data_IF_762790263686
#
_entry.id   IF_762790263686
#
_cell.length_a   1.000
_cell.length_b   1.000
_cell.length_c   1.000
_cell.angle_alpha   90.00
_cell.angle_beta   90.00
_cell.angle_gamma   90.00
#
_symmetry.space_group_name_H-M   'P 1'
#
loop_
_entity.id
_entity.type
_entity.pdbx_description
1 polymer ?
#
# COMPACT_ATOMS: atom_id res chain seq x y z
N UNK A 1 -5.91 -65.30 13.41
CA UNK A 1 -6.75 -66.73 12.92
C UNK A 1 -7.22 -65.96 12.05
N UNK A 2 -7.15 -67.19 10.63
CA UNK A 2 -7.39 -68.05 10.04
C UNK A 2 -9.11 -67.77 9.34
N UNK A 3 -9.40 -67.80 8.12
CA UNK A 3 -8.96 -68.91 6.82
C UNK A 3 -9.95 -67.92 6.12
N UNK A 4 -9.13 -68.28 4.72
CA UNK A 4 -9.09 -69.10 3.35
C UNK A 4 -10.59 -70.15 3.32
N UNK A 5 -10.51 -70.04 1.84
CA UNK A 5 -10.66 -71.55 1.52
C UNK A 5 -11.27 -70.90 0.11
N UNK A 6 -10.81 -71.20 -1.50
CA UNK A 6 -10.90 -72.05 -2.12
C UNK A 6 -11.83 -72.52 -3.07
N UNK A 7 -12.28 -72.76 -3.64
CA UNK A 7 -11.60 -72.96 -4.92
C UNK A 7 -12.57 -73.31 -6.18
N UNK A 8 -12.35 -73.87 -7.25
CA UNK A 8 -12.44 -74.70 -8.49
C UNK A 8 -13.44 -73.99 -9.52
N UNK A 9 -13.38 -73.78 -10.90
CA UNK A 9 -12.54 -75.30 -12.09
C UNK A 9 -13.70 -75.71 -12.52
N UNK A 10 -13.62 -75.52 -13.83
CA UNK A 10 -14.06 -76.56 -14.67
C UNK A 10 -14.14 -76.17 -16.08
N UNK A 11 -13.42 -76.63 -16.82
CA UNK A 11 -13.28 -76.74 -18.46
C UNK A 11 -14.19 -77.44 -19.31
N UNK A 12 -13.97 -76.47 -20.48
CA UNK A 12 -15.24 -77.10 -21.70
C UNK A 12 -14.54 -76.31 -22.88
N UNK A 13 -14.08 -77.33 -23.71
CA UNK A 13 -13.35 -77.10 -25.21
C UNK A 13 -14.77 -76.83 -25.95
N UNK A 14 -14.28 -76.50 -27.32
CA UNK A 14 -14.66 -76.86 -28.96
C UNK A 14 -14.86 -75.81 -29.23
N UNK A 15 -14.32 -75.61 -30.90
CA UNK A 15 -15.16 -75.18 -32.06
C UNK A 15 -14.75 -73.80 -32.65
N UNK A 16 -13.63 -74.15 -33.75
CA UNK A 16 -13.60 -72.97 -34.32
C UNK A 16 -14.39 -72.82 -35.34
N UNK A 17 -14.69 -71.73 -35.66
CA UNK A 17 -15.12 -71.22 -37.10
C UNK A 17 -14.48 -69.64 -36.96
N UNK A 18 -13.81 -69.61 -38.87
CA UNK A 18 -13.22 -68.82 -39.15
C UNK A 18 -14.12 -67.71 -39.73
N UNK A 19 -14.52 -66.50 -39.65
CA UNK A 19 -15.09 -64.72 -39.72
C UNK A 19 -14.34 -64.35 -39.77
N UNK A 20 -14.19 -63.74 -41.02
CA UNK A 20 -13.32 -62.23 -41.65
C UNK A 20 -14.07 -61.65 -41.11
N UNK A 21 -13.46 -60.62 -40.62
CA UNK A 21 -13.83 -59.22 -39.60
C UNK A 21 -14.48 -58.26 -40.77
N UNK A 22 -15.07 -57.58 -40.93
CA UNK A 22 -16.23 -56.25 -41.94
C UNK A 22 -14.75 -55.39 -42.07
N UNK A 23 -14.38 -54.67 -43.42
CA UNK A 23 -13.53 -53.72 -43.26
C UNK A 23 -14.10 -52.10 -42.52
N UNK A 24 -13.09 -51.92 -41.67
CA UNK A 24 -14.40 -50.86 -40.88
C UNK A 24 -13.30 -49.60 -41.79
N UNK A 25 -14.47 -48.28 -42.24
CA UNK A 25 -14.52 -47.06 -43.06
C UNK A 25 -13.11 -46.39 -42.29
N UNK A 26 -12.82 -45.66 -43.10
CA UNK A 26 -11.37 -44.79 -42.80
C UNK A 26 -11.91 -43.72 -41.57
N UNK A 27 -11.82 -43.81 -40.60
CA UNK A 27 -12.19 -42.45 -39.45
C UNK A 27 -11.84 -41.24 -40.15
N UNK A 28 -12.52 -40.28 -40.69
CA UNK A 28 -12.16 -38.44 -40.50
C UNK A 28 -11.70 -38.03 -39.13
N UNK A 29 -10.43 -37.94 -39.30
CA UNK A 29 -10.18 -37.63 -37.92
C UNK A 29 -11.22 -36.15 -37.70
N UNK A 30 -11.51 -35.85 -36.15
CA UNK A 30 -12.66 -34.87 -35.76
C UNK A 30 -11.92 -33.48 -35.97
N UNK A 31 -12.80 -32.46 -36.59
CA UNK A 31 -12.65 -31.02 -37.06
C UNK A 31 -11.95 -30.93 -35.53
N UNK A 32 -10.81 -30.22 -35.24
CA UNK A 32 -10.91 -29.53 -34.00
C UNK A 32 -11.50 -28.01 -34.25
N UNK A 33 -12.11 -27.78 -33.60
CA UNK A 33 -12.50 -26.31 -33.67
C UNK A 33 -11.54 -24.97 -33.86
N UNK A 34 -12.16 -23.92 -34.39
CA UNK A 34 -10.57 -22.99 -34.69
C UNK A 34 -10.63 -22.40 -32.99
N UNK A 35 -9.73 -22.65 -32.20
CA UNK A 35 -9.18 -21.92 -30.96
C UNK A 35 -9.99 -20.54 -30.75
N UNK A 36 -10.68 -20.27 -30.36
CA UNK A 36 -11.82 -18.98 -30.14
C UNK A 36 -10.80 -18.45 -28.71
N UNK A 37 -10.01 -17.07 -29.54
CA UNK A 37 -9.41 -16.40 -28.47
C UNK A 37 -7.84 -16.19 -28.99
N UNK A 38 -7.52 -15.79 -30.01
CA UNK A 38 -6.54 -14.90 -29.82
C UNK A 38 -6.95 -13.66 -30.22
N UNK A 39 -7.27 -13.09 -28.84
CA UNK A 39 -7.06 -11.41 -29.28
C UNK A 39 -6.78 -10.59 -30.44
N UNK A 40 -7.15 -10.12 -31.08
CA UNK A 40 -7.04 -9.21 -31.90
C UNK A 40 -5.80 -8.01 -31.64
N UNK A 41 -4.49 -8.81 -31.49
CA UNK A 41 -3.55 -7.97 -30.53
C UNK A 41 -2.59 -6.77 -32.15
N UNK A 42 -3.47 -5.63 -32.13
CA UNK A 42 -2.96 -4.69 -33.45
C UNK A 42 -1.28 -4.74 -33.25
N UNK A 43 -0.51 -4.90 -34.60
CA UNK A 43 0.72 -4.93 -34.87
C UNK A 43 1.62 -3.88 -34.09
N UNK A 44 1.34 -2.65 -33.87
CA UNK A 44 1.95 -1.87 -32.77
C UNK A 44 1.63 -2.33 -31.36
N UNK A 45 1.01 -3.03 -30.43
CA UNK A 45 0.89 -3.53 -29.33
C UNK A 45 2.06 -4.57 -29.16
N UNK A 46 2.13 -5.24 -30.34
CA UNK A 46 3.28 -6.68 -30.05
C UNK A 46 4.52 -5.90 -29.97
N UNK A 47 4.82 -4.62 -30.97
CA UNK A 47 6.10 -4.12 -31.17
C UNK A 47 6.52 -3.08 -29.81
N UNK A 48 5.31 -3.12 -29.39
CA UNK A 48 5.59 -2.00 -27.37
C UNK A 48 5.52 -3.34 -26.67
N UNK A 49 5.35 -4.34 -27.03
CA UNK A 49 5.95 -5.84 -25.65
C UNK A 49 7.00 -5.88 -25.91
N UNK A 50 7.30 -6.25 -27.27
CA UNK A 50 8.73 -6.52 -27.64
C UNK A 50 9.56 -5.59 -27.14
N UNK A 51 9.71 -4.33 -27.34
CA UNK A 51 10.38 -3.33 -26.84
C UNK A 51 10.34 -3.18 -25.51
N UNK A 52 9.01 -3.51 -24.59
CA UNK A 52 9.29 -3.28 -23.33
C UNK A 52 9.97 -4.36 -22.62
N UNK A 53 10.11 -5.89 -22.91
CA UNK A 53 10.77 -6.98 -22.77
C UNK A 53 12.11 -6.97 -22.90
N UNK A 54 12.54 -6.34 -23.88
CA UNK A 54 14.16 -6.31 -24.30
C UNK A 54 14.82 -4.99 -23.59
N UNK A 55 14.21 -4.07 -23.16
CA UNK A 55 14.35 -3.15 -22.57
C UNK A 55 14.39 -3.11 -21.27
N UNK A 56 13.78 -4.13 -20.38
CA UNK A 56 13.88 -4.83 -18.98
C UNK A 56 14.95 -5.55 -19.07
N UNK A 57 15.36 -5.91 -20.39
CA UNK A 57 16.95 -6.92 -20.41
C UNK A 57 17.86 -6.17 -19.94
N UNK A 58 18.49 -5.22 -21.36
CA UNK A 58 19.48 -4.56 -21.21
C UNK A 58 19.39 -4.00 -19.40
N UNK A 59 18.65 -3.40 -19.21
CA UNK A 59 19.06 -2.90 -17.75
C UNK A 59 19.28 -3.69 -16.86
N UNK A 60 18.92 -5.34 -16.71
CA UNK A 60 19.20 -5.67 -15.27
C UNK A 60 20.74 -6.05 -15.36
N UNK A 61 21.32 -5.77 -15.58
CA UNK A 61 23.15 -5.75 -15.21
C UNK A 61 23.06 -4.67 -14.26
N UNK A 62 22.38 -3.22 -14.63
CA UNK A 62 22.62 -2.22 -14.11
C UNK A 62 22.05 -2.79 -12.82
N UNK A 63 20.27 -2.74 -12.81
CA UNK A 63 19.86 -3.32 -11.45
C UNK A 63 20.47 -4.17 -10.61
N UNK A 64 20.71 -4.84 -11.22
CA UNK A 64 21.19 -5.97 -10.10
C UNK A 64 22.77 -5.61 -9.31
N UNK A 65 23.80 -4.66 -10.04
CA UNK A 65 24.89 -3.90 -9.32
C UNK A 65 24.17 -2.65 -8.03
N UNK A 66 22.99 -1.82 -8.55
CA UNK A 66 23.01 -1.30 -7.73
C UNK A 66 22.39 -1.94 -6.76
N UNK A 67 21.68 -2.99 -7.04
CA UNK A 67 20.73 -3.40 -6.01
C UNK A 67 21.67 -4.05 -4.63
N UNK A 68 23.17 -4.92 -5.09
CA UNK A 68 23.91 -5.12 -4.30
C UNK A 68 24.82 -4.03 -3.86
N UNK A 69 24.25 -2.76 -3.79
CA UNK A 69 24.63 -1.54 -2.83
C UNK A 69 23.61 -1.51 -1.81
N UNK A 70 24.48 -1.22 -0.84
CA UNK A 70 23.53 -0.40 0.82
C UNK A 70 22.79 0.56 0.45
N UNK A 71 21.68 0.90 0.62
CA UNK A 71 21.24 2.33 0.78
C UNK A 71 21.79 3.32 2.12
N UNK A 72 22.36 4.33 2.09
CA UNK A 72 22.59 5.16 2.70
C UNK A 72 21.16 6.02 3.59
N UNK A 73 20.93 5.93 4.60
CA UNK A 73 19.73 6.38 5.35
C UNK A 73 19.92 7.70 6.06
N UNK A 74 19.45 8.64 5.75
CA UNK A 74 19.58 9.89 6.71
C UNK A 74 18.63 10.15 7.95
N UNK A 75 19.30 10.41 9.01
CA UNK A 75 18.41 10.43 10.44
C UNK A 75 17.56 11.71 9.87
N UNK A 76 16.10 11.77 10.64
CA UNK A 76 15.70 13.32 10.41
C UNK A 76 16.16 14.52 10.86
N UNK A 77 16.99 14.45 11.87
CA UNK A 77 18.05 15.56 12.58
C UNK A 77 19.00 15.62 11.75
N UNK A 78 19.86 15.10 10.85
CA UNK A 78 20.60 15.07 9.95
C UNK A 78 19.78 16.44 8.58
N UNK A 79 18.87 15.47 8.24
CA UNK A 79 18.08 16.72 7.31
C UNK A 79 17.33 17.76 7.93
N UNK A 80 17.02 18.03 9.51
CA UNK A 80 16.64 19.16 9.59
C UNK A 80 18.39 20.25 9.38
N UNK A 81 18.87 20.03 10.19
CA UNK A 81 20.37 20.49 9.77
C UNK A 81 20.96 20.48 8.93
N UNK A 82 20.94 19.66 7.69
CA UNK A 82 21.80 19.95 6.63
C UNK A 82 20.86 20.48 5.32
N UNK A 83 19.74 20.83 5.94
CA UNK A 83 18.43 21.45 5.27
C UNK A 83 18.93 23.20 5.18
N UNK A 84 19.54 23.70 5.72
CA UNK A 84 19.88 25.19 5.38
C UNK A 84 21.61 25.36 5.42
N UNK A 85 21.75 26.18 4.26
CA UNK A 85 23.32 27.24 4.25
C UNK A 85 22.95 28.54 3.49
N UNK A 86 23.73 29.02 4.03
CA UNK A 86 23.40 30.62 3.32
C UNK A 86 23.87 30.60 2.26
N UNK A 87 24.84 29.72 1.02
CA UNK A 87 25.01 29.59 0.15
C UNK A 87 24.86 28.93 -0.86
N UNK A 88 23.52 28.32 -0.32
CA UNK A 88 22.75 27.41 -1.39
C UNK A 88 23.00 26.01 -1.67
N UNK A 89 24.65 25.95 -1.30
CA UNK A 89 25.11 24.51 -1.45
C UNK A 89 24.32 23.39 -0.84
N UNK A 90 23.60 23.52 0.08
CA UNK A 90 22.51 22.46 0.63
C UNK A 90 21.96 22.06 -0.49
N UNK A 91 21.25 22.45 -1.27
CA UNK A 91 20.54 22.19 -2.22
C UNK A 91 21.35 21.27 -3.43
N UNK A 92 22.26 21.46 -4.23
CA UNK A 92 23.33 20.62 -4.49
C UNK A 92 23.61 19.39 -4.06
N UNK A 93 24.08 19.77 -2.62
CA UNK A 93 24.53 18.25 -1.85
C UNK A 93 23.59 16.94 -1.59
N UNK A 94 22.01 18.07 -1.32
CA UNK A 94 20.72 17.10 -1.71
C UNK A 94 20.76 16.46 -2.87
N UNK A 95 20.68 17.23 -3.92
CA UNK A 95 20.23 16.92 -5.35
C UNK A 95 21.44 15.50 -5.62
N UNK A 96 22.54 15.43 -5.43
CA UNK A 96 23.73 14.67 -5.65
C UNK A 96 23.19 13.20 -4.77
N UNK A 97 22.97 13.54 -3.17
CA UNK A 97 22.69 12.71 -2.60
C UNK A 97 21.38 11.69 -2.87
N UNK A 98 20.22 12.26 -3.56
CA UNK A 98 19.43 11.87 -4.58
C UNK A 98 19.76 10.50 -5.57
N UNK A 99 20.58 11.51 -6.23
CA UNK A 99 20.61 10.72 -7.88
C UNK A 99 21.53 9.49 -7.32
N UNK A 100 22.17 9.85 -6.29
CA UNK A 100 23.01 8.55 -5.41
C UNK A 100 22.41 7.36 -5.08
N UNK A 101 21.38 7.61 -4.59
CA UNK A 101 20.77 7.08 -3.02
C UNK A 101 18.99 6.58 -4.33
N UNK A 102 18.68 7.32 -4.73
CA UNK A 102 17.11 6.62 -5.65
C UNK A 102 17.00 5.30 -6.27
N UNK A 103 18.00 5.35 -7.23
CA UNK A 103 18.29 4.54 -7.94
C UNK A 103 18.73 2.81 -6.78
N UNK A 104 19.16 2.46 -6.35
CA UNK A 104 19.91 1.66 -4.75
C UNK A 104 18.32 1.50 -4.42
N UNK A 105 17.84 2.09 -3.66
CA UNK A 105 16.42 1.94 -3.15
C UNK A 105 15.49 1.43 -4.07
N UNK A 106 15.47 2.01 -5.64
CA UNK A 106 14.24 1.82 -6.72
C UNK A 106 14.77 -0.25 -7.17
N UNK A 107 16.13 -0.58 -7.51
CA UNK A 107 16.38 -1.65 -7.56
C UNK A 107 16.53 -2.65 -6.40
N UNK A 108 16.17 -2.37 -5.06
CA UNK A 108 15.88 -3.06 -4.31
C UNK A 108 14.40 -3.53 -4.44
N UNK A 109 13.66 -2.29 -4.50
CA UNK A 109 12.15 -2.86 -4.48
C UNK A 109 12.14 -3.68 -5.88
N UNK A 110 12.85 -3.47 -6.94
CA UNK A 110 12.55 -4.06 -8.18
C UNK A 110 12.53 -5.50 -7.80
N UNK A 111 13.96 -6.06 -7.33
CA UNK A 111 14.28 -7.29 -6.90
C UNK A 111 13.72 -8.03 -5.61
N UNK A 112 12.82 -7.40 -4.92
CA UNK A 112 11.57 -7.21 -4.17
C UNK A 112 10.35 -8.45 -4.80
N UNK A 113 10.05 -7.13 -5.83
CA UNK A 113 9.35 -7.64 -7.33
C UNK A 113 9.37 -9.18 -7.50
N UNK A 114 10.92 -9.55 -8.10
CA UNK A 114 11.25 -10.80 -8.97
C UNK A 114 10.83 -11.70 -7.68
N UNK A 115 11.32 -11.49 -6.48
CA UNK A 115 11.49 -12.62 -5.60
C UNK A 115 9.62 -12.86 -5.46
N UNK A 116 8.34 -12.37 -5.63
CA UNK A 116 7.30 -12.75 -5.70
C UNK A 116 7.18 -14.54 -6.48
N UNK A 117 5.94 -15.26 -5.56
CA UNK A 117 5.77 -16.19 -6.00
C UNK A 117 4.84 -15.84 -7.69
N UNK A 118 5.36 -16.66 -9.12
CA UNK A 118 5.21 -16.61 -10.37
C UNK A 118 4.08 -16.01 -10.24
N UNK A 119 2.79 -16.49 -9.79
CA UNK A 119 1.28 -16.57 -10.13
C UNK A 119 0.96 -15.03 -9.80
N UNK A 120 1.59 -13.97 -8.29
CA UNK A 120 0.97 -12.90 -8.11
C UNK A 120 2.26 -12.35 -9.36
N UNK A 121 3.55 -12.61 -9.83
CA UNK A 121 4.73 -11.63 -10.55
C UNK A 121 4.04 -11.31 -12.20
N UNK A 122 3.19 -12.55 -12.46
CA UNK A 122 2.53 -12.69 -13.27
C UNK A 122 0.82 -11.59 -13.66
N UNK A 123 0.59 -11.58 -12.54
CA UNK A 123 -0.60 -10.17 -12.49
C UNK A 123 -0.26 -9.23 -13.24
N UNK A 124 -1.15 -8.76 -14.45
CA UNK A 124 -1.02 -7.24 -15.29
C UNK A 124 -0.66 -6.28 -14.35
N UNK A 125 -1.12 -6.16 -13.53
CA UNK A 125 -1.75 -4.99 -12.78
C UNK A 125 0.07 -4.83 -11.83
N UNK A 126 0.65 -5.95 -11.01
CA UNK A 126 1.61 -5.79 -10.60
C UNK A 126 2.80 -6.20 -11.41
N UNK A 127 2.57 -6.35 -12.63
CA UNK A 127 3.63 -6.07 -13.81
C UNK A 127 3.68 -4.92 -14.14
N UNK A 128 2.58 -3.93 -13.90
CA UNK A 128 2.16 -2.83 -14.22
C UNK A 128 3.47 -1.79 -13.41
N UNK A 129 2.65 -1.94 -12.04
CA UNK A 129 3.72 -1.49 -10.70
C UNK A 129 5.51 -1.60 -11.17
N UNK A 130 5.21 -3.21 -11.50
CA UNK A 130 7.05 -3.35 -11.54
C UNK A 130 8.00 -2.65 -12.53
N UNK A 131 7.12 -2.41 -13.97
CA UNK A 131 7.28 -1.61 -14.47
C UNK A 131 7.63 -0.05 -14.50
N UNK A 132 6.63 0.56 -13.63
CA UNK A 132 6.87 1.73 -13.34
C UNK A 132 8.37 1.83 -12.40
N UNK A 133 8.45 0.65 -11.57
CA UNK A 133 10.00 0.91 -10.75
C UNK A 133 11.06 0.81 -11.81
N UNK A 134 10.96 0.14 -12.86
CA UNK A 134 11.99 -0.44 -13.75
C UNK A 134 12.38 0.79 -14.44
N UNK A 135 11.26 1.88 -15.19
CA UNK A 135 11.12 3.06 -16.01
C UNK A 135 11.58 4.14 -14.75
N UNK A 136 11.26 4.03 -13.43
CA UNK A 136 12.04 5.24 -12.68
C UNK A 136 13.54 5.24 -12.73
N UNK A 137 14.11 3.41 -12.35
CA UNK A 137 15.30 3.19 -12.47
C UNK A 137 16.09 3.65 -13.33
N UNK A 138 15.28 3.48 -14.69
CA UNK A 138 15.98 4.25 -16.03
C UNK A 138 16.17 5.52 -16.11
N UNK A 139 15.36 6.32 -15.70
CA UNK A 139 15.39 7.67 -15.87
C UNK A 139 15.74 8.56 -14.48
N UNK A 140 16.17 7.69 -13.47
CA UNK A 140 17.37 8.33 -12.64
C UNK A 140 18.70 8.01 -12.52
N UNK A 141 19.22 6.97 -13.66
CA UNK A 141 20.17 6.45 -13.90
C UNK A 141 20.77 6.82 -15.19
N UNK A 142 19.69 6.88 -15.93
CA UNK A 142 20.35 8.09 -17.61
C UNK A 142 20.70 9.12 -16.99
N UNK A 143 20.30 10.32 -15.90
CA UNK A 143 20.37 11.46 -15.67
C UNK A 143 21.74 12.21 -15.57
N UNK A 144 22.31 13.11 -16.00
CA UNK A 144 23.89 13.39 -16.33
C UNK A 144 23.91 13.59 -14.53
N UNK A 145 25.46 13.88 -14.59
CA UNK A 145 25.67 14.13 -12.93
C UNK A 145 25.60 15.34 -12.73
N UNK A 146 25.11 15.61 -11.47
CA UNK A 146 24.32 17.67 -11.18
C UNK A 146 25.90 17.97 -10.64
N UNK A 147 26.06 19.16 -11.26
CA UNK A 147 27.12 19.82 -11.27
C UNK A 147 26.81 21.46 -10.88
N UNK A 148 25.88 22.15 -11.88
CA UNK A 148 24.97 23.36 -11.38
C UNK A 148 23.69 23.13 -10.77
N UNK A 149 23.56 24.49 -10.64
CA UNK A 149 21.31 24.83 -10.52
C UNK A 149 20.85 24.86 -11.42
N UNK A 150 21.34 24.73 -13.16
CA UNK A 150 20.76 24.31 -13.92
C UNK A 150 20.59 22.71 -13.91
N UNK A 151 21.24 22.06 -13.93
CA UNK A 151 20.99 20.56 -13.88
C UNK A 151 20.31 20.37 -12.54
N UNK A 152 20.56 20.70 -11.33
CA UNK A 152 19.45 20.28 -10.22
C UNK A 152 18.54 21.16 -10.48
N UNK A 153 17.91 21.74 -11.37
CA UNK A 153 16.53 22.33 -11.96
C UNK A 153 15.49 21.25 -12.62
N UNK A 154 16.44 20.58 -13.70
CA UNK A 154 15.79 19.35 -14.39
C UNK A 154 15.86 18.38 -13.42
N UNK A 155 16.75 17.92 -12.53
CA UNK A 155 16.53 16.96 -11.66
C UNK A 155 15.27 16.79 -10.81
N UNK A 156 14.65 18.13 -10.11
CA UNK A 156 13.44 18.46 -9.58
C UNK A 156 12.59 18.37 -10.79
N UNK A 157 12.44 18.85 -11.77
CA UNK A 157 11.02 18.33 -12.71
C UNK A 157 11.34 16.91 -13.04
N UNK A 158 12.12 16.09 -12.93
CA UNK A 158 12.47 14.69 -13.38
C UNK A 158 11.72 13.92 -11.81
N UNK A 159 11.92 14.38 -10.70
CA UNK A 159 11.33 14.24 -9.34
C UNK A 159 10.09 14.33 -9.18
N UNK A 160 9.43 15.43 -9.66
CA UNK A 160 8.03 15.52 -9.67
C UNK A 160 7.42 14.84 -10.77
N UNK A 161 7.77 14.49 -11.83
CA UNK A 161 7.11 13.61 -13.09
C UNK A 161 7.17 11.90 -12.16
N UNK A 162 8.39 11.67 -11.44
CA UNK A 162 8.12 10.26 -10.85
C UNK A 162 7.19 10.40 -9.48
N UNK A 163 7.50 11.46 -9.07
CA UNK A 163 6.19 11.25 -7.77
C UNK A 163 4.58 11.88 -8.28
N UNK A 164 4.63 11.81 -9.44
CA UNK A 164 3.16 11.54 -9.52
C UNK A 164 2.83 10.29 -10.42
N UNK A 165 3.85 10.04 -11.28
CA UNK A 165 4.15 8.44 -11.95
C UNK A 165 3.39 7.66 -11.36
N UNK A 166 4.13 7.88 -9.67
CA UNK A 166 4.15 6.35 -8.32
C UNK A 166 2.63 6.89 -7.52
N UNK A 167 1.88 8.14 -7.72
CA UNK A 167 1.06 8.12 -6.77
C UNK A 167 -0.01 7.03 -6.55
N UNK A 168 -0.51 6.15 -7.34
CA UNK A 168 -1.80 5.51 -7.58
C UNK A 168 -1.06 3.85 -7.22
N UNK A 169 0.09 3.89 -6.91
CA UNK A 169 1.19 2.68 -6.65
C UNK A 169 0.34 1.62 -5.37
N UNK A 170 0.11 2.26 -4.66
CA UNK A 170 -0.39 1.57 -3.40
C UNK A 170 -2.01 0.87 -3.92
N UNK A 171 -2.75 2.20 -4.41
CA UNK A 171 -3.96 1.48 -5.22
C UNK A 171 -3.91 0.13 -5.93
N UNK A 172 -3.01 0.24 -6.80
CA UNK A 172 -3.03 -0.79 -8.02
C UNK A 172 -2.14 -2.08 -6.85
N UNK A 173 -1.22 -1.98 -6.24
CA UNK A 173 -0.89 -3.11 -5.90
C UNK A 173 -1.91 -3.67 -4.66
N UNK A 174 -2.81 -2.96 -3.92
CA UNK A 174 -4.10 -3.57 -3.69
C UNK A 174 -4.66 -4.17 -3.88
N UNK A 175 -4.92 -3.68 -5.67
CA UNK A 175 -6.10 -4.44 -6.80
C UNK A 175 -5.14 -5.36 -7.32
N UNK A 176 -4.29 -5.58 -6.88
CA UNK A 176 -3.16 -6.24 -8.39
C UNK A 176 -3.75 -7.75 -7.51
N UNK A 177 -3.06 -7.42 -5.89
CA UNK A 177 -3.02 -8.49 -4.70
C UNK A 177 -4.46 -9.25 -4.57
N UNK A 178 -5.58 -8.31 -4.53
CA UNK A 178 -6.78 -8.67 -4.07
C UNK A 178 -7.16 -9.70 -5.75
N UNK A 179 -7.09 -9.60 -6.47
CA UNK A 179 -7.21 -10.70 -7.88
C UNK A 179 -6.48 -12.00 -7.70
N UNK A 180 -4.89 -11.86 -6.88
CA UNK A 180 -4.48 -13.03 -6.54
C UNK A 180 -4.81 -13.50 -5.43
N UNK A 181 -5.94 -12.89 -4.56
CA UNK A 181 -5.81 -13.57 -3.26
C UNK A 181 -6.42 -15.23 -3.02
N UNK A 182 -7.15 -15.58 -4.09
CA UNK A 182 -7.73 -16.79 -4.30
C UNK A 182 -6.49 -18.22 -4.50
N UNK A 183 -5.21 -17.42 -5.01
CA UNK A 183 -4.04 -18.41 -5.21
C UNK A 183 -2.54 -17.78 -4.66
N UNK A 184 -2.75 -17.20 -3.52
CA UNK A 184 -2.12 -16.91 -2.70
C UNK A 184 -2.47 -18.07 -1.70
N UNK A 185 -1.36 -18.81 -1.39
CA UNK A 185 -1.45 -20.14 -0.04
C UNK A 185 -0.65 -19.72 0.67
N UNK A 186 0.23 -19.25 1.15
CA UNK A 186 1.05 -18.21 2.44
C UNK A 186 0.90 -17.04 2.17
N UNK A 187 0.42 -16.29 3.24
CA UNK A 187 -0.20 -14.83 3.23
C UNK A 187 1.42 -14.16 4.42
N UNK A 188 1.92 -15.25 4.63
CA UNK A 188 3.10 -14.78 5.01
C UNK A 188 4.22 -13.91 4.86
N UNK A 189 4.48 -14.84 3.05
CA UNK A 189 5.21 -14.25 1.92
C UNK A 189 4.58 -12.46 1.84
N UNK A 190 3.32 -12.41 1.65
CA UNK A 190 2.77 -11.23 1.30
C UNK A 190 2.80 -9.88 2.54
N UNK A 191 3.11 -10.17 3.68
CA UNK A 191 3.20 -9.11 4.60
C UNK A 191 4.36 -8.30 4.62
N UNK A 192 5.75 -8.83 4.80
CA UNK A 192 6.92 -9.01 4.46
C UNK A 192 7.45 -7.76 2.80
N UNK A 193 6.79 -8.56 2.34
CA UNK A 193 7.28 -7.97 0.48
C UNK A 193 6.74 -6.15 0.94
N UNK A 194 4.67 -6.39 1.21
CA UNK A 194 4.01 -5.35 1.49
C UNK A 194 4.68 -4.18 2.13
N UNK A 195 4.98 -4.36 3.76
CA UNK A 195 5.60 -3.44 4.74
C UNK A 195 7.24 -3.40 4.05
N UNK A 196 7.84 -3.86 3.35
CA UNK A 196 9.43 -3.22 3.16
C UNK A 196 8.81 -2.56 1.59
N UNK A 197 8.00 -2.68 0.77
CA UNK A 197 7.61 -1.71 -0.40
C UNK A 197 6.58 -0.71 0.02
N UNK A 198 5.56 -0.66 1.15
CA UNK A 198 5.27 0.45 1.31
C UNK A 198 5.95 1.62 1.93
N UNK A 199 6.74 0.93 3.34
CA UNK A 199 7.55 2.09 3.83
C UNK A 199 8.81 2.28 2.73
N UNK A 200 9.88 1.59 2.20
CA UNK A 200 10.51 2.15 1.30
C UNK A 200 10.15 2.70 0.41
N UNK A 201 8.48 3.13 -0.17
CA UNK A 201 8.17 4.09 -0.93
C UNK A 201 7.83 5.39 -0.44
N UNK A 202 7.48 5.33 0.75
CA UNK A 202 7.17 6.57 1.80
C UNK A 202 8.38 6.89 2.14
N UNK A 203 9.85 6.34 2.32
CA UNK A 203 11.30 7.21 3.14
C UNK A 203 11.61 7.16 1.70
N UNK A 204 11.45 6.81 0.16
CA UNK A 204 12.10 7.62 -1.49
C UNK A 204 11.24 8.69 -1.42
N UNK A 205 9.92 9.02 -0.97
CA UNK A 205 8.59 10.15 -1.29
C UNK A 205 8.69 10.92 -0.35
N UNK A 206 9.28 10.98 0.86
CA UNK A 206 9.97 11.60 1.90
C UNK A 206 11.11 12.45 1.58
N UNK A 207 12.01 11.89 1.09
CA UNK A 207 13.72 12.17 0.68
C UNK A 207 13.28 13.35 -0.67
N UNK A 208 12.35 12.55 -1.64
CA UNK A 208 11.95 13.63 -2.76
C UNK A 208 11.39 14.62 -2.64
N UNK A 209 10.13 14.84 -1.95
CA UNK A 209 9.68 16.27 -1.22
C UNK A 209 10.30 16.92 -0.45
N UNK A 210 11.06 16.27 0.33
CA UNK A 210 12.00 17.08 1.28
C UNK A 210 12.81 18.08 0.39
N UNK A 211 13.65 17.12 -1.02
CA UNK A 211 14.57 18.08 -1.72
C UNK A 211 13.63 19.35 -2.18
N UNK A 212 12.21 18.59 -2.53
CA UNK A 212 11.61 19.47 -3.39
C UNK A 212 11.44 20.96 -2.85
N UNK A 213 10.85 20.70 -1.54
CA UNK A 213 10.59 21.48 -0.35
C UNK A 213 11.71 22.21 0.10
N UNK A 214 12.87 22.22 0.03
CA UNK A 214 14.11 22.86 0.05
C UNK A 214 13.97 24.06 -0.73
N UNK A 215 13.56 23.97 -1.55
CA UNK A 215 13.50 25.43 -2.23
C UNK A 215 12.48 26.67 -2.18
N UNK A 216 11.35 26.44 -1.10
CA UNK A 216 10.25 26.79 -0.47
C UNK A 216 10.56 27.49 0.73
N UNK A 217 10.57 28.54 0.72
CA UNK A 217 10.82 29.41 2.37
C UNK A 217 9.64 29.22 2.89
N UNK A 218 9.06 28.34 3.61
CA UNK A 218 8.51 28.11 4.52
C UNK A 218 8.88 28.47 5.84
N UNK A 219 7.79 29.63 6.52
CA UNK A 219 7.95 29.48 8.04
C UNK A 219 7.72 28.16 8.74
N UNK A 220 8.72 27.98 10.05
CA UNK A 220 8.27 27.29 10.59
C UNK A 220 8.62 25.82 9.90
N UNK A 221 9.54 25.84 8.59
CA UNK A 221 9.39 24.22 7.53
C UNK A 221 11.09 24.33 7.66
N UNK A 222 11.99 22.92 7.35
CA UNK A 222 12.75 22.69 6.77
C UNK A 222 13.04 21.92 5.83
N UNK A 223 12.27 22.00 4.53
CA UNK A 223 11.65 20.88 3.58
C UNK A 223 10.77 20.54 4.42
N UNK A 224 10.46 19.33 4.19
CA UNK A 224 8.88 18.55 4.67
C UNK A 224 9.02 18.75 6.33
N UNK A 225 10.03 19.10 6.69
CA UNK A 225 10.10 19.06 8.39
C UNK A 225 9.45 19.90 9.36
N UNK A 226 8.27 20.21 9.74
CA UNK A 226 8.27 21.21 10.58
C UNK A 226 8.97 20.90 11.47
N UNK A 227 9.42 22.67 12.08
CA UNK A 227 9.77 22.89 13.11
C UNK A 227 9.48 23.02 14.46
N UNK A 228 7.96 23.32 14.76
CA UNK A 228 6.91 23.49 15.20
C UNK A 228 5.48 22.82 14.72
N UNK A 229 5.22 21.67 14.44
CA UNK A 229 4.40 20.79 14.39
C UNK A 229 3.25 21.08 15.55
N UNK A 230 1.83 21.40 14.85
CA UNK A 230 0.84 21.07 16.34
C UNK A 230 -0.07 19.49 15.77
N UNK A 231 0.01 18.88 16.84
CA UNK A 231 -1.12 17.36 16.49
C UNK A 231 -2.28 17.72 16.15
N UNK A 232 -2.90 19.41 17.32
CA UNK A 232 -4.33 19.14 17.39
C UNK A 232 -4.63 20.01 15.77
N UNK A 233 -3.80 20.68 15.27
CA UNK A 233 -4.38 21.43 13.83
C UNK A 233 -4.38 20.52 13.08
N UNK A 234 -3.72 19.21 13.06
CA UNK A 234 -3.14 18.11 12.02
C UNK A 234 -4.11 17.50 12.62
N UNK A 235 -4.91 16.63 13.64
CA UNK A 235 -6.25 16.07 13.51
C UNK A 235 -7.16 17.02 12.81
N UNK A 236 -7.65 18.00 13.43
CA UNK A 236 -8.34 18.79 13.11
C UNK A 236 -8.93 18.49 11.73
N UNK A 237 -7.75 19.20 10.95
CA UNK A 237 -7.05 19.04 9.37
C UNK A 237 -8.29 17.94 9.02
N UNK A 238 -7.92 16.75 9.57
CA UNK A 238 -8.23 15.10 8.87
C UNK A 238 -9.45 14.56 9.30
N UNK A 239 -10.10 15.25 10.40
CA UNK A 239 -11.41 15.05 10.79
C UNK A 239 -12.13 15.53 10.04
N UNK A 240 -11.91 17.43 9.69
CA UNK A 240 -12.69 18.19 9.02
C UNK A 240 -13.17 16.91 7.33
N UNK A 241 -11.75 15.91 7.07
CA UNK A 241 -12.02 15.63 5.50
C UNK A 241 -12.44 14.11 6.04
N UNK A 242 -12.33 13.33 6.88
CA UNK A 242 -13.21 12.47 6.98
C UNK A 242 -14.73 12.59 7.83
N UNK A 243 -14.61 13.21 7.99
CA UNK A 243 -16.43 13.85 7.82
C UNK A 243 -17.47 14.10 7.17
N UNK A 244 -16.43 15.23 5.90
CA UNK A 244 -17.15 15.13 4.85
C UNK A 244 -17.33 13.69 4.28
N UNK A 245 -16.62 12.90 4.02
CA UNK A 245 -16.53 11.45 3.56
C UNK A 245 -17.64 10.82 4.41
N UNK A 246 -17.59 10.88 6.06
CA UNK A 246 -18.79 10.21 6.41
C UNK A 246 -20.03 10.98 6.26
N UNK A 247 -20.68 11.90 6.07
CA UNK A 247 -21.40 12.52 5.91
C UNK A 247 -21.94 12.48 4.66
N UNK A 248 -21.24 12.35 3.59
CA UNK A 248 -21.33 11.98 2.19
C UNK A 248 -21.95 10.89 2.26
N UNK A 249 -21.81 9.84 3.07
CA UNK A 249 -22.02 8.14 2.45
C UNK A 249 -23.09 7.74 3.62
N UNK A 250 -22.88 8.77 4.84
CA UNK A 250 -24.22 8.32 6.00
C UNK A 250 -25.17 9.51 5.99
N UNK A 251 -25.30 10.28 5.69
CA UNK A 251 -26.03 11.14 5.95
C UNK A 251 -25.57 12.00 6.96
N UNK A 252 -24.62 11.91 7.90
CA UNK A 252 -24.35 12.41 9.24
C UNK A 252 -22.96 11.77 9.53
N UNK A 253 -21.85 12.25 10.61
CA UNK A 253 -21.29 11.64 11.05
C UNK A 253 -21.06 11.83 12.84
N UNK A 254 -20.26 11.67 13.30
CA UNK A 254 -19.86 11.63 14.76
C UNK A 254 -18.93 13.02 15.04
N UNK A 255 -19.50 13.55 16.42
CA UNK A 255 -18.74 14.45 16.93
C UNK A 255 -17.44 14.20 17.13
N UNK A 256 -16.13 14.62 16.95
CA UNK A 256 -14.85 14.36 17.54
C UNK A 256 -14.25 15.32 18.19
N UNK A 257 -14.27 15.29 19.65
CA UNK A 257 -13.76 16.12 20.88
C UNK A 257 -11.97 15.24 20.70
N UNK A 258 -11.20 16.47 20.70
CA UNK A 258 -9.39 16.65 20.85
C UNK A 258 -9.39 17.35 22.09
N UNK A 259 -8.93 16.47 23.55
CA UNK A 259 -8.00 16.94 24.55
C UNK A 259 -6.72 16.21 24.60
N UNK A 260 -6.28 16.86 26.31
CA UNK A 260 -4.98 16.03 26.66
C UNK A 260 -4.45 17.36 26.30
N UNK A 261 -2.54 17.19 25.63
CA UNK A 261 -1.95 18.01 25.58
C UNK A 261 -1.87 18.66 24.31
N UNK A 262 -3.43 19.33 24.12
CA UNK A 262 -3.63 20.24 23.19
C UNK A 262 -2.66 21.25 22.44
N UNK A 263 -1.69 21.74 23.28
CA UNK A 263 -0.93 23.39 23.11
C UNK A 263 0.77 22.96 22.62
N UNK A 264 0.70 21.49 22.70
CA UNK A 264 1.86 20.38 22.35
C UNK A 264 2.64 21.26 20.67
N UNK A 265 3.63 21.74 20.92
CA UNK A 265 4.51 21.56 19.71
C UNK A 265 5.90 21.34 19.45
N UNK A 266 6.40 20.63 18.70
CA UNK A 266 7.94 19.78 18.27
C UNK A 266 8.00 19.87 16.79
N UNK A 267 9.07 19.40 16.72
CA UNK A 267 9.88 18.78 15.24
C UNK A 267 8.95 17.62 14.96
N UNK A 268 8.95 17.85 13.90
CA UNK A 268 7.99 16.43 13.07
C UNK A 268 7.79 16.19 11.62
N UNK A 269 7.69 15.43 11.09
CA UNK A 269 7.63 15.17 9.08
C UNK A 269 6.01 15.20 9.15
N UNK A 270 5.38 15.92 8.87
CA UNK A 270 3.67 15.76 8.44
C UNK A 270 3.17 14.71 7.69
N UNK A 271 3.79 14.33 6.88
CA UNK A 271 3.61 13.36 5.42
C UNK A 271 3.09 12.22 5.78
N UNK A 272 3.53 11.56 6.86
CA UNK A 272 3.32 10.23 6.89
C UNK A 272 2.16 10.29 8.24
N UNK A 273 1.93 10.99 8.70
CA UNK A 273 0.35 11.93 9.34
C UNK A 273 -0.67 11.74 8.79
N UNK A 274 -0.01 12.38 7.88
CA UNK A 274 -1.26 12.93 6.32
C UNK A 274 -1.86 11.90 5.73
N UNK A 275 -1.18 10.49 5.84
CA UNK A 275 -2.01 8.79 5.35
C UNK A 275 -2.48 8.68 6.78
N UNK A 276 -1.73 8.25 7.61
CA UNK A 276 -2.19 7.62 8.80
C UNK A 276 -3.82 7.90 9.73
N UNK A 277 -3.26 9.71 9.91
CA UNK A 277 -4.73 9.84 10.88
C UNK A 277 -6.07 9.87 9.65
N UNK A 278 -6.14 10.25 8.24
CA UNK A 278 -7.41 9.99 7.84
C UNK A 278 -7.56 8.56 7.75
N UNK A 279 -6.96 6.96 7.78
CA UNK A 279 -7.32 6.35 7.82
C UNK A 279 -7.90 5.72 8.83
N UNK A 280 -7.23 5.96 10.20
CA UNK A 280 -7.55 5.90 11.66
C UNK A 280 -9.17 6.18 11.90
N UNK A 281 -9.15 8.06 11.26
CA UNK A 281 -10.29 8.25 11.72
C UNK A 281 -11.40 8.20 11.20
N UNK A 282 -11.46 7.53 9.47
CA UNK A 282 -12.33 7.23 8.31
C UNK A 282 -13.15 5.54 9.28
N UNK A 283 -12.11 4.81 9.77
CA UNK A 283 -12.38 3.37 10.57
C UNK A 283 -13.32 4.12 11.67
N UNK A 284 -13.19 4.78 12.64
CA UNK A 284 -13.22 5.13 13.89
C UNK A 284 -15.08 5.55 13.85
N UNK A 285 -15.12 6.51 12.15
CA UNK A 285 -16.32 7.13 11.71
C UNK A 285 -17.09 5.94 11.25
N UNK A 286 -16.61 5.46 10.73
CA UNK A 286 -17.37 4.24 10.20
C UNK A 286 -17.87 3.34 11.00
N UNK A 287 -17.33 2.32 12.09
CA UNK A 287 -17.83 2.23 13.11
C UNK A 287 -19.03 2.14 13.79
N UNK A 288 -18.56 3.67 14.24
CA UNK A 288 -19.27 4.64 14.95
C UNK A 288 -20.98 4.95 14.14
N UNK A 289 -21.16 4.75 12.76
CA UNK A 289 -22.07 5.18 12.57
C UNK A 289 -22.68 3.50 11.99
N UNK A 290 -22.06 2.63 11.62
CA UNK A 290 -22.41 1.31 11.22
C UNK A 290 -22.97 0.40 12.57
N UNK A 291 -22.85 1.06 13.73
CA UNK A 291 -23.37 0.62 15.04
C UNK A 291 -24.49 1.07 15.31
N UNK A 292 -24.51 2.63 15.08
CA UNK A 292 -25.85 3.46 15.33
C UNK A 292 -27.34 3.85 14.22
N UNK A 293 -27.29 2.67 13.03
CA UNK A 293 -27.69 2.69 12.30
C UNK A 293 -29.31 3.41 12.82
N UNK A 294 -29.67 2.41 13.66
CA UNK A 294 -31.27 3.38 14.06
C UNK A 294 -31.17 3.92 14.59
N UNK A 295 -30.49 4.42 15.04
CA UNK A 295 -30.50 6.41 15.60
C UNK A 295 -29.35 7.07 15.14
N UNK A 296 -29.27 7.04 13.91
CA UNK A 296 -28.08 8.10 13.02
C UNK A 296 -27.77 9.40 13.15
N UNK A 297 -29.20 10.51 14.21
CA UNK A 297 -28.95 11.71 14.48
C UNK A 297 -28.29 11.76 15.89
N UNK A 298 -28.25 10.79 16.82
CA UNK A 298 -27.80 10.43 18.24
C UNK A 298 -26.66 9.37 18.19
N UNK A 299 -25.95 9.41 17.63
CA UNK A 299 -24.18 9.08 17.84
C UNK A 299 -23.60 9.26 18.85
N UNK A 300 -22.80 9.15 19.28
CA UNK A 300 -21.52 8.66 20.53
C UNK A 300 -20.26 9.75 19.80
N UNK A 301 -20.00 10.27 20.62
CA UNK A 301 -18.52 11.49 20.01
C UNK A 301 -17.25 10.59 19.98
N UNK A 302 -16.90 10.67 19.12
CA UNK A 302 -15.56 9.96 18.96
C UNK A 302 -14.68 10.81 20.12
N UNK A 303 -13.35 10.30 20.78
CA UNK A 303 -12.51 11.15 21.39
C UNK A 303 -11.14 10.88 21.56
N UNK A 304 -10.24 11.75 20.54
CA UNK A 304 -8.95 12.04 20.43
C UNK A 304 -8.16 12.26 21.49
N UNK A 305 -7.63 11.95 22.48
CA UNK A 305 -6.33 12.26 23.31
C UNK A 305 -5.22 12.27 22.77
N UNK A 306 -4.34 13.55 23.12
CA UNK A 306 -2.95 13.99 22.35
C UNK A 306 -2.32 13.60 23.94
N UNK A 307 -1.49 13.00 24.02
CA UNK A 307 -0.22 12.54 25.23
C UNK A 307 0.90 12.88 24.75
N UNK A 308 1.86 13.83 25.25
CA UNK A 308 2.74 14.50 24.71
C UNK A 308 3.98 14.36 26.14
N UNK A 309 4.86 13.67 25.59
CA UNK A 309 5.97 13.66 26.67
C UNK A 309 7.47 14.04 25.70
N UNK A 310 8.66 13.93 26.52
CA UNK A 310 10.19 14.75 26.38
C UNK A 310 10.48 12.75 25.28
N UNK A 311 10.03 11.85 25.07
CA UNK A 311 10.70 10.52 24.31
C UNK A 311 9.26 10.45 23.31
N UNK A 312 8.06 10.35 23.61
CA UNK A 312 7.02 10.36 22.55
C UNK A 312 5.72 11.11 22.43
N UNK A 313 5.30 11.16 21.43
CA UNK A 313 3.74 11.52 21.20
C UNK A 313 2.83 10.30 20.83
N UNK A 314 1.84 10.47 21.63
CA UNK A 314 0.97 9.29 21.93
C UNK A 314 -0.51 9.87 21.09
N UNK A 315 -1.31 9.44 20.31
CA UNK A 315 -2.65 9.88 19.83
C UNK A 315 -3.16 8.46 19.74
N UNK A 316 -4.33 9.15 20.85
CA UNK A 316 -5.74 7.97 21.13
C UNK A 316 -6.86 7.81 20.51
N UNK A 317 -7.34 7.35 19.71
CA UNK A 317 -8.65 7.74 18.77
C UNK A 317 -9.51 6.64 19.36
N UNK A 318 -10.45 7.03 20.23
CA UNK A 318 -11.58 6.00 21.16
C UNK A 318 -12.55 6.78 19.99
N UNK A 319 -13.17 5.40 19.65
CA UNK A 319 -14.99 4.66 19.44
C UNK A 319 -16.09 4.17 19.93
N UNK A 320 -17.09 4.75 19.63
CA UNK A 320 -17.85 3.64 20.14
C UNK A 320 -18.55 2.54 18.92
N UNK A 321 -18.11 2.36 18.41
CA UNK A 321 -18.53 1.53 17.37
C UNK A 321 -18.90 -0.13 17.44
N UNK A 322 -19.16 -0.20 18.68
CA UNK A 322 -19.41 -1.50 18.83
C UNK A 322 -18.29 -2.80 19.25
N UNK A 323 -16.80 -2.40 19.07
CA UNK A 323 -15.50 -2.92 18.96
C UNK A 323 -15.65 -4.01 18.02
N UNK A 324 -14.64 -4.30 17.98
CA UNK A 324 -14.49 -5.77 17.21
C UNK A 324 -14.07 -6.84 17.64
N UNK A 325 -14.99 -8.11 17.35
CA UNK A 325 -14.83 -9.39 17.91
C UNK A 325 -13.24 -10.19 18.34
N UNK A 326 -13.38 -9.93 19.45
CA UNK A 326 -12.02 -10.97 19.38
C UNK A 326 -11.23 -11.79 18.46
N UNK A 327 -11.98 -12.82 17.59
CA UNK A 327 -11.28 -13.70 16.64
C UNK A 327 -10.95 -12.66 15.76
N UNK A 328 -11.56 -11.43 15.82
CA UNK A 328 -10.97 -10.91 14.43
C UNK A 328 -9.33 -9.85 14.62
N UNK A 329 -9.28 -9.49 16.36
CA UNK A 329 -8.39 -8.91 16.34
C UNK A 329 -7.19 -9.21 15.65
N UNK A 330 -6.46 -10.11 15.29
CA UNK A 330 -5.23 -10.50 14.81
C UNK A 330 -5.34 -9.96 13.44
N UNK A 331 -6.05 -10.33 12.46
CA UNK A 331 -6.78 -10.29 11.33
C UNK A 331 -7.30 -8.50 10.93
N UNK A 332 -7.51 -7.82 11.86
CA UNK A 332 -7.68 -5.99 11.14
C UNK A 332 -6.46 -5.71 10.67
N UNK A 333 -5.26 -6.05 11.11
CA UNK A 333 -3.90 -5.35 11.15
C UNK A 333 -3.11 -6.47 9.69
N UNK A 334 -3.98 -7.04 9.13
CA UNK A 334 -3.29 -8.19 8.04
C UNK A 334 -4.07 -7.32 6.96
N UNK A 335 -3.62 -7.51 5.63
CA UNK A 335 -3.53 -7.03 4.56
C UNK A 335 -4.63 -7.82 3.62
N UNK A 336 -5.59 -6.89 3.38
CA UNK A 336 -6.63 -7.40 2.53
C UNK A 336 -7.85 -8.24 3.16
N UNK A 337 -7.73 -7.95 4.53
CA UNK A 337 -8.79 -7.71 5.78
C UNK A 337 -9.54 -6.32 5.43
N UNK A 338 -10.95 -6.53 5.52
CA UNK A 338 -12.06 -5.67 5.46
C UNK A 338 -13.23 -6.38 5.56
N UNK A 339 -14.05 -5.61 6.82
CA UNK A 339 -15.44 -5.87 6.93
C UNK A 339 -16.17 -5.54 6.26
N UNK A 340 -15.60 -4.15 5.41
CA UNK A 340 -16.67 -3.24 4.50
C UNK A 340 -17.29 -4.03 3.21
N UNK A 341 -17.33 -5.01 2.43
CA UNK A 341 -18.15 -6.17 1.61
C UNK A 341 -19.02 -6.73 2.41
N UNK A 342 -18.57 -6.83 3.81
CA UNK A 342 -20.47 -7.45 4.79
C UNK A 342 -21.02 -6.50 4.84
N UNK A 343 -20.76 -4.65 4.92
CA UNK A 343 -21.60 -3.76 5.66
C UNK A 343 -21.91 -3.43 4.41
N UNK A 344 -21.38 -3.35 3.38
CA UNK A 344 -22.15 -3.33 1.92
C UNK A 344 -23.13 -4.67 1.38
N UNK A 345 -23.38 -5.36 1.78
CA UNK A 345 -24.61 -6.11 2.21
C UNK A 345 -25.46 -6.10 2.74
N UNK A 346 -25.47 -5.49 3.72
CA UNK A 346 -26.63 -4.75 5.27
C UNK A 346 -27.96 -4.04 4.23
N UNK A 347 -28.62 -4.26 4.23
CA UNK A 347 -30.06 -3.49 3.34
C UNK A 347 -30.32 -2.65 4.04
N UNK A 348 -29.88 -2.13 4.93
CA UNK A 348 -29.93 -0.90 5.81
C UNK A 348 -28.75 0.15 5.11
N UNK A 349 -27.81 0.00 4.66
CA UNK A 349 -26.71 1.04 4.08
C UNK A 349 -27.33 0.95 2.88
N UNK A 350 -27.83 0.30 1.91
CA UNK A 350 -28.20 0.23 0.82
C UNK A 350 -29.65 0.86 -0.10
N UNK A 351 -28.99 2.08 0.02
CA UNK A 351 -30.34 3.29 -0.84
C UNK A 351 -29.82 2.48 -2.40
N UNK A 352 -30.97 2.60 -3.25
CA UNK A 352 -31.38 2.37 -4.41
C UNK A 352 -30.46 3.59 -5.84
N UNK A 353 -29.50 4.46 -4.73
CA UNK A 353 -28.75 5.16 -5.76
C UNK A 353 -27.54 5.02 -5.70
N UNK A 354 -27.08 4.06 -4.96
CA UNK A 354 -25.21 3.41 -4.20
C UNK A 354 -24.46 2.85 -5.65
N UNK A 355 -25.09 2.39 -6.32
CA UNK A 355 -24.76 2.12 -7.62
C UNK A 355 -23.71 2.87 -8.91
N UNK A 356 -24.59 4.27 -8.64
CA UNK A 356 -24.48 5.19 -9.08
C UNK A 356 -23.26 5.87 -8.56
N UNK A 357 -23.27 5.97 -7.41
CA UNK A 357 -22.48 7.09 -6.66
C UNK A 357 -21.01 6.03 -6.43
N UNK A 358 -20.92 4.57 -6.43
CA UNK A 358 -19.33 4.56 -6.55
C UNK A 358 -19.15 4.40 -8.33
N UNK A 359 -19.79 4.56 -9.17
CA UNK A 359 -19.21 4.94 -10.42
C UNK A 359 -18.63 6.30 -10.79
N UNK A 360 -18.53 7.31 -9.82
CA UNK A 360 -18.56 8.70 -10.08
C UNK A 360 -17.28 8.95 -9.82
N UNK A 361 -16.58 7.88 -9.23
CA UNK A 361 -14.99 8.22 -8.62
C UNK A 361 -14.19 9.15 -8.24
N UNK A 362 -15.17 10.11 -7.45
CA UNK A 362 -15.00 11.46 -6.69
C UNK A 362 -15.32 11.66 -5.70
N UNK A 363 -15.15 10.31 -4.78
CA UNK A 363 -14.94 10.58 -3.21
C UNK A 363 -14.04 9.48 -3.28
N UNK A 364 -13.08 9.73 -2.32
CA UNK A 364 -11.98 8.37 -2.40
C UNK A 364 -12.78 7.24 -0.82
N UNK A 365 -13.12 6.36 -1.31
CA UNK A 365 -14.14 5.49 -0.61
C UNK A 365 -13.83 5.47 0.80
N UNK A 366 -14.87 5.35 1.40
CA UNK A 366 -14.83 5.38 3.06
C UNK A 366 -14.34 3.58 3.75
N UNK A 367 -14.60 2.89 2.30
CA UNK A 367 -14.78 1.62 2.29
C UNK A 367 -13.09 1.54 1.17
N UNK A 368 -11.92 1.14 1.98
CA UNK A 368 -10.76 1.09 1.71
C UNK A 368 -10.12 -0.95 1.35
N UNK A 369 -9.64 -1.16 0.47
CA UNK A 369 -9.12 -2.48 -0.03
C UNK A 369 -8.84 -2.89 1.20
N UNK A 370 -8.92 -3.06 2.78
CA UNK A 370 -7.73 -3.43 3.38
C UNK A 370 -6.62 -3.48 3.94
N UNK A 371 -5.90 -2.44 3.44
CA UNK A 371 -4.68 -1.43 3.16
C UNK A 371 -4.20 -0.77 4.25
N UNK A 372 -5.25 0.12 4.65
CA UNK A 372 -5.41 1.20 5.46
C UNK A 372 -4.73 1.11 6.93
N UNK A 373 -5.11 0.43 7.71
CA UNK A 373 -4.44 -0.28 9.24
C UNK A 373 -3.17 -0.81 9.21
N UNK A 374 -2.79 -2.07 8.09
CA UNK A 374 -2.00 -2.50 7.99
C UNK A 374 -0.80 -1.34 7.52
N UNK A 375 -1.04 -0.70 6.46
CA UNK A 375 0.07 0.13 6.12
C UNK A 375 0.46 1.63 7.39
N UNK A 376 -0.80 2.02 7.87
CA UNK A 376 -0.40 2.58 8.82
C UNK A 376 -0.03 2.00 10.04
N UNK A 377 0.30 0.58 10.62
CA UNK A 377 1.14 -0.15 11.40
C UNK A 377 2.08 -0.42 10.92
N UNK A 378 2.75 -0.57 9.35
CA UNK A 378 3.98 -0.15 9.09
C UNK A 378 4.41 1.08 8.98
N UNK A 379 3.90 2.09 8.71
CA UNK A 379 4.35 3.76 8.19
C UNK A 379 4.89 4.16 10.02
N UNK A 380 4.26 3.33 10.97
CA UNK A 380 4.17 3.50 12.37
C UNK A 380 5.43 3.20 12.91
N UNK A 381 6.01 1.86 12.98
CA UNK A 381 7.01 1.65 12.98
C UNK A 381 7.96 1.80 12.29
N UNK A 382 7.68 2.39 10.87
CA UNK A 382 8.57 2.81 10.29
C UNK A 382 9.81 3.92 10.47
N UNK A 383 8.45 4.63 11.36
CA UNK A 383 8.94 6.15 12.12
C UNK A 383 9.87 5.65 13.51
N UNK A 384 9.87 4.64 13.81
CA UNK A 384 10.35 4.28 15.34
C UNK A 384 8.94 4.14 16.49
N UNK A 385 7.84 4.29 16.15
CA UNK A 385 7.15 4.10 16.81
C UNK A 385 6.08 2.60 16.74
N UNK A 386 4.48 2.75 17.07
CA UNK A 386 3.86 1.47 17.14
C UNK A 386 2.43 2.08 17.04
N UNK A 387 1.30 0.99 16.19
CA UNK A 387 0.12 0.87 16.01
C UNK A 387 -0.15 0.02 17.04
N UNK A 388 -1.29 0.11 17.53
CA UNK A 388 -1.72 -0.45 18.85
C UNK A 388 -3.52 -0.35 19.06
N UNK A 389 -4.39 -1.24 18.39
CA UNK A 389 -5.68 -1.61 18.98
C UNK A 389 -6.00 -2.57 20.39
N UNK A 390 -6.98 -1.37 20.69
CA UNK A 390 -7.95 -2.19 21.79
C UNK A 390 -8.97 -2.13 21.78
N UNK A 391 -9.76 -3.33 22.26
CA UNK A 391 -11.35 -3.67 21.31
C UNK A 391 -12.24 -4.00 22.47
N UNK A 392 -13.21 -3.72 23.00
CA UNK A 392 -13.95 -3.97 24.10
C UNK A 392 -15.45 -4.23 22.89
N UNK A 393 -15.44 -5.59 23.04
CA UNK A 393 -16.80 -6.08 22.16
C UNK A 393 -17.99 -5.50 22.41
N UNK A 394 -19.21 -5.32 21.95
CA UNK A 394 -20.08 -4.12 22.23
C UNK A 394 -20.27 -3.22 23.09
N UNK A 395 -18.86 -2.35 22.85
CA UNK A 395 -18.78 -0.86 23.57
C UNK A 395 -17.84 -0.34 22.37
N UNK A 396 -16.50 -0.46 21.93
CA UNK A 396 -15.87 0.39 20.60
C UNK A 396 -14.32 -0.07 20.68
N UNK A 397 -13.64 0.78 20.25
CA UNK A 397 -11.75 0.14 19.78
C UNK A 397 -11.34 1.58 20.08
N UNK A 398 -10.42 1.51 21.35
CA UNK A 398 -9.68 2.79 20.93
C UNK A 398 -8.05 2.12 20.13
N UNK A 399 -7.65 3.20 19.33
CA UNK A 399 -6.36 2.76 19.01
C UNK A 399 -5.66 3.26 19.25
N UNK A 400 -3.91 3.34 19.54
CA UNK A 400 -3.14 4.13 20.22
C UNK A 400 -1.88 4.29 18.79
N UNK A 401 -1.74 5.32 18.17
CA UNK A 401 -0.62 6.15 17.17
C UNK A 401 0.54 6.46 18.25
N UNK A 402 1.42 5.57 18.55
CA UNK A 402 2.95 6.15 19.12
C UNK A 402 3.91 6.32 18.30
N UNK A 403 4.47 7.68 18.12
CA UNK A 403 5.70 8.17 17.42
C UNK A 403 6.18 8.74 18.51
N UNK A 404 8.01 8.70 18.00
CA UNK A 404 8.95 9.17 18.48
C UNK A 404 9.26 10.57 17.79
N UNK A 405 9.71 11.58 19.09
CA UNK A 405 10.22 12.67 18.52
C UNK A 405 11.63 12.84 17.80
N UNK A 406 11.62 13.85 16.88
CA UNK A 406 13.22 13.94 15.73
C UNK A 406 13.74 14.76 17.20
N UNK A 407 14.55 14.33 18.02
CA UNK A 407 15.43 15.45 18.73
C UNK A 407 16.92 14.97 18.98
N UNK A 408 17.64 14.47 18.38
CA UNK A 408 18.33 13.69 18.01
C UNK A 408 19.57 12.98 19.07
N UNK A 409 18.74 12.92 20.52
CA UNK A 409 18.97 12.24 21.16
C UNK A 409 18.80 10.70 21.53
N UNK A 410 17.87 10.69 20.56
CA UNK A 410 17.11 8.51 20.46
C UNK A 410 16.47 8.56 19.56
N UNK A 411 17.33 9.18 18.29
CA UNK A 411 16.57 8.64 17.19
C UNK A 411 16.12 7.20 16.80
N UNK A 412 15.55 7.22 16.53
CA UNK A 412 14.83 5.89 16.71
C UNK A 412 14.56 5.06 15.10
N UNK A 413 14.49 5.80 13.88
CA UNK A 413 14.33 5.89 12.47
C UNK A 413 15.65 6.33 11.52
N UNK A 414 15.56 5.74 10.46
CA UNK A 414 16.48 6.32 9.38
C UNK A 414 15.47 6.65 8.06
N UNK A 415 15.49 7.76 7.82
CA UNK A 415 14.84 7.92 6.37
C UNK A 415 15.38 7.10 4.91
#
# INVERSE_FOLDING_TARGET
MLGRVLGGGLRGSGGGASLVPPRVPPRVPPRVPPARGAADQTPPDLARERCKAVTSFYHQPAIDAAADRPSVRLTPTTMLYSGRSQDGSHILKSARYLQQELPVRIAHRIQGFRNLPFIIGCNPTILHVHELYIRAFQKLSDFPPIQSHTDESQYCALLRQLLEDHKDVVTLLAEGLRECRRHIQDERLLRPFLDKTLTSRLGMRMLAAHHLALHEDKPDFVGIICTRLSPKKLIEKWVDFARRLCEHQYGNAPRVRINGHVAARFPFIPLPLDYVLPELLKNAMRATMESHLDTPYNVPDIVVTIANNDIDLVIRISDRGGGIPHDLLDKVTEYHFSTAELSAQDPRLGGPLRPLMDASGQAGPMHGFGFGLPTSRAYAEYLGGSLVLQSLQGVGTDVYLRLRHIDGKAESFRI
#
